data_IF_776126156687
#
_entry.id   IF_776126156687
#
_cell.length_a   1.000
_cell.length_b   1.000
_cell.length_c   1.000
_cell.angle_alpha   90.00
_cell.angle_beta   90.00
_cell.angle_gamma   90.00
#
_symmetry.space_group_name_H-M   'P 1'
#
loop_
_entity.id
_entity.type
_entity.pdbx_description
1 polymer ?
#
# COMPACT_ATOMS: atom_id res chain seq x y z
N UNK A 1 -6.70 -10.70 0.56
CA UNK A 1 -5.58 -10.19 -0.57
C UNK A 1 -5.62 -8.46 -0.65
N UNK A 2 -6.51 -7.49 0.28
CA UNK A 2 -6.20 -6.23 0.26
C UNK A 2 -5.28 -6.88 1.86
N UNK A 3 -6.17 -7.06 2.81
CA UNK A 3 -4.87 -7.53 3.78
C UNK A 3 -3.10 -7.81 3.67
N UNK A 4 -3.04 -8.89 2.97
CA UNK A 4 -1.91 -9.00 2.29
C UNK A 4 -1.41 -7.35 1.68
N UNK A 5 -1.66 -6.62 0.99
CA UNK A 5 -1.44 -5.86 0.15
C UNK A 5 -1.01 -4.55 1.63
N UNK A 6 -1.63 -4.38 2.85
CA UNK A 6 -1.32 -4.00 3.97
C UNK A 6 -0.57 -4.02 4.71
N UNK A 7 -0.27 -5.58 4.86
CA UNK A 7 0.74 -6.02 5.87
C UNK A 7 2.06 -5.55 4.62
N UNK A 8 2.31 -5.59 3.05
CA UNK A 8 3.35 -5.60 2.80
C UNK A 8 3.71 -3.91 2.67
N UNK A 9 2.30 -3.16 2.68
CA UNK A 9 2.87 -1.90 2.47
C UNK A 9 3.27 -1.16 3.63
N UNK A 10 2.63 -2.04 5.19
CA UNK A 10 3.40 -1.54 6.59
C UNK A 10 4.51 -1.85 6.63
N UNK A 11 5.08 -2.34 5.76
CA UNK A 11 6.15 -3.48 6.52
C UNK A 11 7.31 -3.38 5.35
N UNK A 12 7.19 -3.34 4.20
CA UNK A 12 7.55 -3.41 3.19
C UNK A 12 8.98 -2.12 2.63
N UNK A 13 8.43 -1.10 3.08
CA UNK A 13 9.39 0.21 3.40
C UNK A 13 10.63 -0.34 4.23
N UNK A 14 10.59 -0.65 5.54
CA UNK A 14 11.28 -1.11 6.10
C UNK A 14 12.04 -1.86 5.84
N UNK A 15 11.75 -3.41 5.16
CA UNK A 15 12.58 -4.58 4.48
C UNK A 15 13.08 -3.72 3.16
N UNK A 16 12.77 -2.98 2.40
CA UNK A 16 13.80 -2.47 1.27
C UNK A 16 14.47 -1.31 1.79
N UNK A 17 14.01 -0.37 1.98
CA UNK A 17 15.19 0.67 2.68
C UNK A 17 16.16 1.13 4.02
N UNK A 18 15.82 -0.01 4.89
CA UNK A 18 15.94 -0.23 6.49
C UNK A 18 17.91 -0.94 5.78
N UNK A 19 18.72 -0.21 4.81
CA UNK A 19 19.78 -1.07 4.52
C UNK A 19 21.08 0.28 3.93
N UNK A 20 21.95 -0.08 3.70
CA UNK A 20 23.07 0.28 3.36
C UNK A 20 22.96 1.56 1.70
N UNK A 21 22.02 0.86 0.90
CA UNK A 21 21.65 1.72 -0.32
C UNK A 21 20.61 2.72 -0.08
N UNK A 22 19.93 3.02 0.80
CA UNK A 22 19.43 3.61 1.51
C UNK A 22 19.85 4.30 2.26
N UNK A 23 18.62 4.45 3.48
CA UNK A 23 18.95 5.03 5.10
C UNK A 23 20.21 5.17 5.35
N UNK A 24 21.50 4.36 4.75
CA UNK A 24 22.19 4.19 5.68
C UNK A 24 23.36 4.58 4.39
N UNK A 25 23.14 4.58 3.02
CA UNK A 25 23.81 5.47 2.47
C UNK A 25 24.50 6.46 2.28
N UNK A 26 25.93 6.80 2.25
CA UNK A 26 26.46 7.51 2.62
C UNK A 26 26.45 8.85 1.72
N UNK A 27 26.19 8.43 0.48
CA UNK A 27 25.91 9.13 -0.63
C UNK A 27 24.36 9.89 -0.75
N UNK A 28 23.97 9.58 -0.08
CA UNK A 28 22.89 10.20 0.08
C UNK A 28 22.85 11.97 0.85
N UNK A 29 22.21 12.84 0.59
CA UNK A 29 22.27 14.09 0.77
C UNK A 29 21.25 13.77 2.18
N UNK A 30 21.06 14.24 3.27
CA UNK A 30 20.09 14.11 4.54
C UNK A 30 19.16 14.53 4.57
N UNK A 31 18.29 15.77 3.28
CA UNK A 31 16.96 15.65 3.07
C UNK A 31 16.63 14.58 2.01
N UNK A 32 17.66 13.78 1.22
CA UNK A 32 16.93 12.08 0.90
C UNK A 32 16.96 11.62 1.72
N UNK A 33 17.53 11.13 3.00
CA UNK A 33 17.16 10.26 3.98
C UNK A 33 16.25 10.98 4.79
N UNK A 34 15.49 12.11 5.11
CA UNK A 34 14.43 12.82 5.78
C UNK A 34 13.25 12.17 5.11
N UNK A 35 13.22 12.36 3.88
CA UNK A 35 11.84 11.91 2.66
C UNK A 35 12.00 10.62 2.65
N UNK A 36 13.15 9.74 2.57
CA UNK A 36 12.84 7.81 2.55
C UNK A 36 12.53 7.74 4.26
N UNK A 37 12.41 8.20 5.03
CA UNK A 37 12.01 7.67 6.45
C UNK A 37 11.19 8.63 6.50
N UNK A 38 10.09 9.44 5.70
CA UNK A 38 8.72 9.64 5.67
C UNK A 38 7.92 9.05 4.98
N UNK A 39 8.80 8.32 4.21
CA UNK A 39 8.04 6.96 3.34
C UNK A 39 7.68 6.38 3.54
N UNK A 40 9.17 5.53 4.71
CA UNK A 40 8.67 4.49 5.57
C UNK A 40 7.80 4.41 6.84
N UNK A 41 7.75 5.79 7.42
CA UNK A 41 6.45 6.36 8.33
C UNK A 41 5.06 5.84 7.11
N UNK A 42 5.10 6.54 6.22
CA UNK A 42 3.75 6.46 5.53
C UNK A 42 3.56 5.36 5.03
N UNK A 43 4.15 4.77 4.66
CA UNK A 43 4.05 3.10 4.52
C UNK A 43 3.13 2.36 5.59
N UNK A 44 4.08 2.17 6.57
CA UNK A 44 3.49 1.87 7.38
C UNK A 44 2.29 2.33 8.68
N UNK A 45 1.93 3.68 8.33
CA UNK A 45 0.46 4.37 8.68
C UNK A 45 -0.64 3.91 7.63
N UNK A 46 -0.39 3.64 6.31
CA UNK A 46 -1.27 3.32 5.35
C UNK A 46 -1.41 1.62 5.52
N UNK A 47 -1.14 0.91 5.96
CA UNK A 47 -0.92 -0.46 5.73
C UNK A 47 -1.75 -0.63 7.10
N UNK A 48 -1.40 -0.25 8.43
CA UNK A 48 -1.99 -0.16 9.26
C UNK A 48 -3.30 0.41 9.62
N UNK A 49 -3.58 1.70 8.92
CA UNK A 49 -5.15 2.35 8.63
C UNK A 49 -5.91 0.84 7.34
N UNK A 50 -5.29 0.70 6.52
CA UNK A 50 -5.77 -0.69 5.76
C UNK A 50 -6.22 -1.96 6.38
N UNK A 51 -5.48 -2.17 7.09
CA UNK A 51 -5.39 -3.06 8.17
C UNK A 51 -6.51 -3.09 9.07
N UNK A 52 -6.79 -2.01 9.99
CA UNK A 52 -8.29 -1.51 10.27
C UNK A 52 -8.91 -0.99 10.05
N UNK A 53 -9.38 -0.52 8.96
CA UNK A 53 -10.28 -1.03 7.82
C UNK A 53 -11.26 -2.20 7.48
N UNK A 54 -9.88 -3.29 7.71
CA UNK A 54 -10.24 -4.71 7.27
C UNK A 54 -10.65 -5.58 8.52
N UNK A 55 -10.25 -5.27 9.65
CA UNK A 55 -10.18 -6.42 10.83
C UNK A 55 -10.71 -5.49 11.78
N UNK A 56 -10.51 -4.18 11.89
CA UNK A 56 -11.13 -2.98 13.11
C UNK A 56 -12.32 -2.77 13.72
N UNK A 57 -12.83 -1.88 14.24
CA UNK A 57 -14.34 -2.04 14.92
C UNK A 57 -14.98 -1.50 12.90
N UNK A 58 -14.50 -0.86 11.80
CA UNK A 58 -15.37 -0.67 10.82
C UNK A 58 -15.77 -2.08 10.10
N UNK A 59 -14.89 -2.96 10.43
CA UNK A 59 -15.29 -4.02 9.44
C UNK A 59 -16.63 -5.33 10.37
N UNK A 60 -16.67 -4.62 11.13
CA UNK A 60 -17.46 -5.28 12.25
C UNK A 60 -19.03 -5.93 11.32
N UNK A 61 -19.20 -7.06 10.95
CA UNK A 61 -19.74 -7.89 10.61
C UNK A 61 -21.97 -7.28 11.24
N UNK A 62 -21.79 -7.34 12.44
CA UNK A 62 -22.69 -6.71 13.10
C UNK A 62 -23.59 -5.24 12.16
N UNK A 63 -22.40 -4.30 11.47
CA UNK A 63 -22.95 -3.18 10.86
C UNK A 63 -23.69 -2.93 9.90
N UNK A 64 -24.42 -2.15 9.27
CA UNK A 64 -25.20 -2.36 8.29
C UNK A 64 -24.52 -2.80 6.55
N UNK A 65 -24.77 -3.27 5.87
CA UNK A 65 -24.05 -3.73 4.30
C UNK A 65 -23.16 -2.69 3.54
N UNK A 66 -24.18 -1.10 4.12
CA UNK A 66 -23.84 0.07 3.18
C UNK A 66 -22.61 0.52 4.12
N UNK A 67 -21.99 0.34 5.22
CA UNK A 67 -21.12 0.72 5.97
C UNK A 67 -20.16 -0.28 5.92
N UNK A 68 -20.10 -1.38 5.82
CA UNK A 68 -19.28 -2.43 5.67
C UNK A 68 -18.75 -2.28 4.33
N UNK A 69 -19.55 -2.11 2.82
CA UNK A 69 -19.23 -1.62 1.48
C UNK A 69 -18.25 -0.29 1.46
N UNK A 70 -18.35 0.80 2.78
CA UNK A 70 -17.75 2.00 2.98
C UNK A 70 -16.57 1.67 3.50
N UNK A 71 -16.22 0.60 4.42
CA UNK A 71 -15.15 0.22 5.10
C UNK A 71 -14.32 -0.38 3.79
N UNK A 72 -14.94 -1.09 3.44
CA UNK A 72 -14.06 -2.08 2.34
C UNK A 72 -13.21 -0.63 1.30
N UNK A 73 -13.95 0.16 0.20
CA UNK A 73 -13.73 0.97 -0.18
C UNK A 73 -12.85 2.21 0.28
N UNK A 74 -12.50 2.64 1.77
CA UNK A 74 -11.60 3.29 2.40
C UNK A 74 -10.53 2.30 2.38
N UNK A 75 -10.57 1.14 2.87
CA UNK A 75 -9.50 0.22 3.01
C UNK A 75 -8.67 -0.12 1.75
N UNK A 76 -9.60 -0.11 0.54
CA UNK A 76 -8.72 -0.29 -1.28
C UNK A 76 -8.05 1.27 -1.47
N UNK A 77 -8.97 2.52 -1.31
CA UNK A 77 -8.24 3.98 -1.19
C UNK A 77 -6.95 4.28 -0.36
N UNK A 78 -7.22 3.89 0.52
CA UNK A 78 -5.85 4.25 1.02
C UNK A 78 -4.42 2.81 1.27
N UNK A 79 -4.81 1.72 0.84
CA UNK A 79 -3.98 0.69 0.43
C UNK A 79 -2.99 1.10 -0.74
N UNK A 80 -4.26 1.73 -1.51
CA UNK A 80 -3.58 2.07 -3.38
C UNK A 80 -2.67 3.03 -3.50
N UNK A 81 -3.07 4.19 -2.24
CA UNK A 81 -2.30 5.42 -2.48
C UNK A 81 -0.93 5.25 -2.21
N UNK A 82 -0.30 4.75 -1.49
CA UNK A 82 1.34 4.10 -1.25
C UNK A 82 1.57 4.07 -2.69
N UNK A 83 1.60 2.66 -3.39
CA UNK A 83 1.58 2.17 -4.46
C UNK A 83 1.26 3.12 -5.77
N UNK A 84 0.20 3.85 -5.87
CA UNK A 84 -0.18 4.98 -6.84
C UNK A 84 1.03 6.07 -7.06
N UNK A 85 1.32 6.09 -5.75
CA UNK A 85 2.52 7.71 -5.19
C UNK A 85 3.74 7.17 -5.76
N UNK A 86 3.90 5.78 -5.51
CA UNK A 86 5.51 5.31 -5.77
C UNK A 86 5.34 4.79 -7.61
N UNK A 87 4.11 4.76 -8.25
CA UNK A 87 4.35 4.83 -9.41
C UNK A 87 4.55 5.91 -9.92
N UNK A 88 3.91 7.18 -9.55
CA UNK A 88 3.79 8.29 -9.86
C UNK A 88 5.59 8.97 -9.94
N UNK A 89 5.97 8.15 -8.75
CA UNK A 89 7.33 8.99 -8.55
C UNK A 89 8.30 9.06 -9.81
N UNK A 90 8.41 7.80 -10.60
CA UNK A 90 8.95 7.74 -11.79
C UNK A 90 8.91 8.16 -12.85
N UNK A 91 7.95 9.86 -12.74
CA UNK A 91 7.64 10.91 -13.67
C UNK A 91 8.62 12.52 -13.02
N UNK A 92 8.86 11.95 -11.89
CA UNK A 92 9.16 13.82 -11.73
C UNK A 92 10.87 13.32 -12.11
N UNK A 93 11.17 15.15 -12.53
CA UNK A 93 12.11 15.21 -12.79
C UNK A 93 13.74 14.80 -12.18
N UNK A 94 14.40 14.10 -12.65
CA UNK A 94 15.85 13.34 -12.24
C UNK A 94 15.36 12.40 -10.94
N UNK A 95 14.14 11.97 -10.82
CA UNK A 95 14.06 11.02 -10.37
C UNK A 95 14.87 9.54 -10.86
N UNK A 96 15.05 8.55 -10.16
CA UNK A 96 15.46 7.28 -10.42
C UNK A 96 15.00 6.21 -9.69
N UNK A 97 14.22 4.97 -9.97
CA UNK A 97 14.24 3.83 -9.11
C UNK A 97 15.26 3.46 -8.48
N UNK A 98 16.51 3.36 -8.98
CA UNK A 98 17.88 2.49 -8.35
C UNK A 98 19.07 3.82 -8.27
N UNK A 99 19.90 4.16 -7.77
CA UNK A 99 20.61 4.89 -7.71
C UNK A 99 21.27 4.06 -8.95
N UNK A 100 22.42 4.65 -9.45
CA UNK A 100 23.20 4.27 -10.51
C UNK A 100 24.85 3.68 -10.00
N UNK A 101 24.94 3.33 -8.96
CA UNK A 101 25.86 2.93 -8.08
C UNK A 101 25.21 1.16 -8.03
N UNK A 102 24.00 1.22 -7.40
CA UNK A 102 22.85 -0.29 -7.27
C UNK A 102 22.70 -1.30 -8.73
N UNK A 103 22.28 -0.50 -9.74
CA UNK A 103 22.05 -1.07 -11.09
C UNK A 103 21.12 -0.21 -11.73
N UNK A 104 20.49 -0.55 -12.75
CA UNK A 104 19.81 0.26 -13.32
C UNK A 104 18.41 -0.58 -13.80
N UNK A 105 17.35 0.10 -13.99
CA UNK A 105 15.61 -0.42 -15.00
C UNK A 105 14.83 0.54 -13.69
N UNK A 106 13.62 -0.45 -13.48
CA UNK A 106 12.59 0.23 -12.46
C UNK A 106 11.73 -1.84 -12.18
N UNK A 107 12.60 -1.94 -10.96
CA UNK A 107 12.51 -2.99 -10.60
C UNK A 107 10.73 -2.62 -9.72
N UNK A 108 10.89 -1.51 -9.15
CA UNK A 108 9.78 -1.38 -8.16
C UNK A 108 8.42 -1.20 -9.50
N UNK A 109 8.15 -0.71 -10.42
CA UNK A 109 7.33 -1.43 -11.68
C UNK A 109 6.34 -2.53 -11.47
N UNK A 110 6.97 -3.81 -11.24
CA UNK A 110 6.27 -4.77 -10.75
C UNK A 110 5.32 -5.31 -9.24
N UNK A 111 6.24 -5.10 -8.35
CA UNK A 111 5.61 -4.46 -6.97
C UNK A 111 4.20 -3.74 -6.97
N UNK A 112 4.24 -2.74 -7.69
CA UNK A 112 3.59 -1.47 -7.90
C UNK A 112 2.20 -2.26 -9.05
N UNK A 113 2.48 -3.10 -9.58
CA UNK A 113 1.70 -3.28 -10.71
C UNK A 113 0.51 -4.65 -9.90
N UNK A 114 1.61 -5.57 -9.14
CA UNK A 114 1.13 -6.60 -8.53
C UNK A 114 0.26 -6.30 -7.14
N UNK A 115 0.56 -5.38 -6.36
CA UNK A 115 -0.11 -4.75 -5.42
C UNK A 115 -1.20 -4.25 -5.54
N UNK A 116 -1.21 -3.20 -6.82
CA UNK A 116 -2.67 -2.77 -7.21
C UNK A 116 -3.60 -3.58 -7.95
N UNK A 117 -3.10 -4.46 -8.70
CA UNK A 117 -3.35 -6.05 -9.08
C UNK A 117 -4.34 -6.50 -8.19
N UNK A 118 -3.74 -6.75 -7.16
CA UNK A 118 -3.96 -7.40 -5.97
C UNK A 118 -5.20 -6.45 -4.87
N UNK A 119 -4.91 -5.31 -4.91
CA UNK A 119 -6.07 -4.39 -4.68
C UNK A 119 -7.27 -4.69 -5.08
N UNK A 120 -7.57 -4.69 -6.82
CA UNK A 120 -8.67 -4.81 -7.16
C UNK A 120 -9.63 -6.12 -7.27
N UNK A 121 -8.63 -7.19 -7.38
CA UNK A 121 -8.91 -8.53 -7.02
C UNK A 121 -9.64 -9.02 -5.79
N UNK A 122 -9.02 -8.22 -4.71
CA UNK A 122 -9.54 -8.13 -3.46
C UNK A 122 -10.67 -7.17 -3.20
N UNK A 123 -11.14 -6.28 -3.88
CA UNK A 123 -12.31 -5.36 -3.92
C UNK A 123 -13.33 -6.61 -4.27
N UNK A 124 -13.09 -6.67 -5.46
CA UNK A 124 -13.29 -7.71 -6.33
C UNK A 124 -14.51 -9.03 -5.47
N UNK A 125 -13.88 -9.63 -5.26
CA UNK A 125 -13.53 -10.90 -4.25
C UNK A 125 -14.56 -10.71 -2.94
N UNK A 126 -14.31 -9.36 -2.35
CA UNK A 126 -15.52 -9.30 -0.93
C UNK A 126 -16.52 -7.99 -1.24
N UNK A 127 -16.76 -7.68 -1.94
CA UNK A 127 -18.06 -6.93 -3.19
C UNK A 127 -18.59 -8.06 -3.43
N UNK A 128 -18.70 -9.67 -4.13
CA UNK A 128 -18.91 -10.58 -4.51
C UNK A 128 -19.71 -11.39 -2.64
N UNK A 129 -18.91 -11.27 -1.87
CA UNK A 129 -18.94 -12.00 -0.87
C UNK A 129 -19.93 -11.38 0.07
N UNK A 130 -20.19 -9.80 -0.06
CA UNK A 130 -21.18 -8.46 0.59
C UNK A 130 -22.51 -8.89 0.16
N UNK A 131 -22.40 -9.27 -1.71
CA UNK A 131 -23.48 -9.08 -2.86
C UNK A 131 -24.16 -10.92 -1.91
N UNK A 132 -23.82 -11.92 -1.43
CA UNK A 132 -23.96 -12.76 -1.23
C UNK A 132 -25.17 -12.99 0.17
N UNK A 133 -24.04 -11.93 1.52
CA UNK A 133 -24.69 -12.10 2.29
C UNK A 133 -26.28 -11.43 2.28
N UNK A 134 -26.17 -10.31 1.63
CA UNK A 134 -27.21 -9.31 1.15
C UNK A 134 -28.55 -10.21 0.85
N UNK A 135 -27.80 -10.99 -0.42
CA UNK A 135 -29.12 -12.40 -0.79
C UNK A 135 -29.48 -13.38 0.12
N UNK A 136 -29.08 -13.24 1.70
CA UNK A 136 -29.87 -14.18 2.75
C UNK A 136 -30.41 -13.70 3.39
N UNK A 137 -30.49 -12.24 3.24
CA UNK A 137 -31.30 -11.51 4.90
C UNK A 137 -32.64 -11.06 4.19
N UNK A 138 -32.76 -11.09 2.50
CA UNK A 138 -33.90 -10.76 2.12
C UNK A 138 -34.48 -12.26 1.82
#
# INVERSE_FOLDING_TARGET
>A
MLGLVGLATSTGCYIADWNETHIYNPNWAPHAKFHNGQTMSMGLLLGLTTLYYLYGPPASSSLPLAQQRSALWTAAWVASLYWTTQFSALFYPGSLAVDPEFGEGQPQVYLVSGFLSMTVVGIWLEMKRLKNVAKRVD
#
